data_IF_399364928435
#
_entry.id   IF_399364928435
#
_cell.length_a   1.000
_cell.length_b   1.000
_cell.length_c   1.000
_cell.angle_alpha   90.00
_cell.angle_beta   90.00
_cell.angle_gamma   90.00
#
_symmetry.space_group_name_H-M   'P 1'
#
loop_
_entity.id
_entity.type
_entity.pdbx_description
1 polymer ?
#
# COMPACT_ATOMS: atom_id res chain seq x y z
N UNK A 1 -18.87 -64.06 -5.06
CA UNK A 1 -18.61 -62.64 -3.91
C UNK A 1 -17.40 -62.52 -4.58
N UNK A 2 -17.34 -61.18 -4.99
CA UNK A 2 -16.18 -60.64 -5.20
C UNK A 2 -16.04 -59.74 -4.41
N UNK A 3 -14.99 -59.24 -3.35
CA UNK A 3 -14.88 -58.43 -2.81
C UNK A 3 -14.33 -57.41 -3.11
N UNK A 4 -14.78 -56.42 -3.84
CA UNK A 4 -14.01 -54.69 -4.43
C UNK A 4 -13.50 -54.25 -3.45
N UNK A 5 -12.48 -53.84 -3.43
CA UNK A 5 -12.19 -53.02 -2.62
C UNK A 5 -12.12 -51.75 -2.82
N UNK A 6 -12.62 -50.38 -2.53
CA UNK A 6 -12.87 -49.55 -2.81
C UNK A 6 -11.66 -48.49 -2.18
N UNK A 7 -10.80 -48.01 -3.15
CA UNK A 7 -9.53 -47.27 -2.53
C UNK A 7 -9.79 -45.72 -2.74
N UNK A 8 -9.49 -44.84 -1.45
CA UNK A 8 -10.24 -43.66 -1.29
C UNK A 8 -9.06 -43.02 -2.24
N UNK A 9 -9.54 -41.89 -3.01
CA UNK A 9 -8.99 -41.06 -3.60
C UNK A 9 -9.11 -39.44 -2.76
N UNK A 10 -8.24 -39.28 -2.28
CA UNK A 10 -8.26 -37.76 -1.58
C UNK A 10 -7.73 -36.75 -2.37
N UNK A 11 -8.73 -36.11 -3.26
CA UNK A 11 -7.78 -34.88 -3.66
C UNK A 11 -7.39 -33.94 -3.21
N UNK A 12 -5.97 -33.65 -3.16
CA UNK A 12 -5.18 -32.32 -2.53
C UNK A 12 -5.80 -31.14 -3.18
N UNK A 13 -6.35 -30.79 -2.92
CA UNK A 13 -6.46 -29.07 -3.90
C UNK A 13 -5.81 -28.38 -3.02
N UNK A 14 -4.24 -28.26 -4.02
CA UNK A 14 -3.56 -27.17 -3.73
C UNK A 14 -4.16 -25.84 -3.95
N UNK A 15 -5.03 -25.21 -2.82
CA UNK A 15 -5.12 -23.85 -3.01
C UNK A 15 -3.99 -23.33 -3.59
N UNK A 16 -3.38 -22.50 -4.54
CA UNK A 16 -2.63 -21.52 -4.73
C UNK A 16 -2.85 -20.47 -4.29
N UNK A 17 -2.79 -20.09 -3.24
CA UNK A 17 -2.74 -18.83 -2.21
C UNK A 17 -1.79 -17.80 -3.83
N UNK A 18 -1.89 -16.98 -4.17
CA UNK A 18 -1.48 -15.69 -4.95
C UNK A 18 -0.41 -15.35 -3.70
N UNK A 19 0.83 -15.60 -4.25
CA UNK A 19 2.35 -15.43 -3.74
C UNK A 19 1.71 -14.04 -3.47
N UNK A 20 1.58 -13.43 -2.51
CA UNK A 20 1.79 -11.80 -2.21
C UNK A 20 3.23 -11.17 -2.39
N UNK A 21 3.43 -10.43 -3.00
CA UNK A 21 4.52 -10.28 -3.32
C UNK A 21 4.12 -9.09 -2.42
N UNK A 22 5.29 -8.90 -1.89
CA UNK A 22 5.41 -8.40 -0.32
C UNK A 22 5.85 -6.57 -0.55
N UNK A 23 4.99 -5.66 -0.55
CA UNK A 23 5.62 -4.06 -0.71
C UNK A 23 6.50 -3.75 -0.08
N UNK A 24 7.80 -3.77 -0.23
CA UNK A 24 8.99 -3.41 0.48
C UNK A 24 9.40 -1.87 0.49
N UNK A 25 9.49 -1.78 1.85
CA UNK A 25 9.93 -0.56 2.46
C UNK A 25 11.33 0.00 1.95
N UNK A 26 11.49 1.59 1.41
CA UNK A 26 12.89 1.62 0.56
C UNK A 26 13.23 2.91 1.63
N UNK A 27 15.03 2.51 1.57
CA UNK A 27 15.39 3.03 2.76
C UNK A 27 15.54 4.97 2.35
N UNK A 28 15.88 5.68 3.44
CA UNK A 28 15.39 6.98 3.34
C UNK A 28 16.46 7.82 2.28
N UNK A 29 17.80 7.23 1.79
CA UNK A 29 18.48 7.36 0.86
C UNK A 29 18.16 7.55 -0.51
N UNK A 30 18.10 6.15 -0.34
CA UNK A 30 17.62 5.95 -1.95
C UNK A 30 16.07 6.32 -2.53
N UNK A 31 14.74 6.35 -1.31
CA UNK A 31 13.78 7.01 -1.93
C UNK A 31 14.14 8.58 -2.13
N UNK A 32 14.99 9.46 -1.46
CA UNK A 32 15.11 10.82 -1.65
C UNK A 32 15.27 11.26 -3.55
N UNK A 33 16.20 9.86 -3.72
CA UNK A 33 17.24 10.63 -4.95
C UNK A 33 16.68 9.31 -5.87
N UNK A 34 15.71 8.86 -6.39
CA UNK A 34 15.25 7.74 -6.83
C UNK A 34 14.05 8.30 -8.11
N UNK A 35 13.10 9.07 -7.26
CA UNK A 35 11.67 9.39 -7.52
C UNK A 35 10.96 8.73 -8.30
N UNK A 36 11.46 6.95 -8.17
CA UNK A 36 10.11 6.44 -9.03
C UNK A 36 9.66 5.51 -8.30
N UNK A 37 10.21 5.62 -6.55
CA UNK A 37 9.06 4.70 -6.06
C UNK A 37 7.50 5.26 -5.73
N UNK A 38 6.62 4.76 -5.20
CA UNK A 38 5.62 5.51 -4.64
C UNK A 38 6.28 5.80 -3.27
N UNK A 39 5.40 7.24 -2.54
CA UNK A 39 6.17 7.68 -1.19
C UNK A 39 4.95 8.46 -1.01
N UNK A 40 4.85 8.58 0.63
CA UNK A 40 3.80 9.54 1.39
C UNK A 40 4.81 10.74 2.17
N UNK A 41 4.31 11.46 1.80
CA UNK A 41 4.77 12.68 2.77
C UNK A 41 3.93 12.77 3.98
N UNK A 42 4.47 13.03 5.25
CA UNK A 42 3.80 12.76 6.45
C UNK A 42 4.76 13.90 7.23
N UNK A 43 3.25 14.89 8.14
CA UNK A 43 4.12 15.47 8.94
C UNK A 43 4.20 15.26 10.54
N UNK A 44 5.32 15.36 11.37
CA UNK A 44 5.15 15.10 12.39
C UNK A 44 3.84 15.96 13.64
N UNK A 45 3.52 15.31 14.60
CA UNK A 45 2.14 15.87 15.50
C UNK A 45 2.67 17.48 15.91
N UNK A 46 4.02 18.10 15.41
CA UNK A 46 4.21 19.37 15.77
C UNK A 46 4.28 20.18 14.42
N UNK A 47 3.46 19.45 13.64
CA UNK A 47 3.61 20.28 12.08
C UNK A 47 4.51 21.08 11.35
N UNK A 48 5.98 21.40 11.82
CA UNK A 48 7.04 21.83 11.63
C UNK A 48 7.98 20.83 10.36
N UNK A 49 8.11 19.42 10.11
CA UNK A 49 8.79 18.77 9.40
C UNK A 49 7.93 17.69 8.93
N UNK A 50 8.45 17.81 7.64
CA UNK A 50 7.55 16.97 6.52
C UNK A 50 8.55 15.64 6.23
N UNK A 51 8.33 14.46 6.48
CA UNK A 51 9.26 13.61 6.21
C UNK A 51 8.49 12.91 5.34
N UNK A 52 9.21 11.81 4.46
CA UNK A 52 8.81 11.06 3.33
C UNK A 52 9.27 9.30 3.79
N UNK A 53 8.67 8.74 3.18
CA UNK A 53 8.62 7.18 3.20
C UNK A 53 8.34 6.72 1.77
N UNK A 54 9.06 6.02 1.18
CA UNK A 54 8.48 5.34 -0.17
C UNK A 54 8.69 3.27 0.05
N UNK A 55 7.72 3.23 -0.84
CA UNK A 55 7.87 1.48 -1.26
C UNK A 55 7.62 1.64 -2.65
N UNK A 56 8.08 0.45 -2.82
CA UNK A 56 8.26 -0.66 -4.35
C UNK A 56 8.22 -1.63 -4.36
N UNK A 57 8.15 -2.81 -5.20
CA UNK A 57 7.71 -4.02 -5.55
C UNK A 57 5.95 -3.87 -5.40
N UNK A 58 5.73 -4.96 -6.24
CA UNK A 58 3.85 -5.48 -6.77
C UNK A 58 3.39 -5.67 -5.24
N UNK A 59 2.20 -5.72 -5.35
CA UNK A 59 1.16 -6.18 -3.80
C UNK A 59 0.79 -5.27 -2.88
N UNK A 60 0.32 -5.88 -2.01
CA UNK A 60 -0.47 -5.54 -1.11
C UNK A 60 0.43 -5.04 0.49
N UNK A 61 0.23 -3.82 1.41
CA UNK A 61 1.25 -3.75 2.60
C UNK A 61 -0.32 -2.74 3.17
N UNK A 62 -0.24 -3.14 4.80
CA UNK A 62 -0.42 -2.86 5.46
C UNK A 62 0.72 -1.93 6.37
N UNK A 63 0.22 -0.16 6.86
CA UNK A 63 1.10 0.42 6.72
C UNK A 63 0.75 1.47 8.13
N UNK A 64 -0.48 1.68 8.58
CA UNK A 64 -1.26 2.37 9.59
C UNK A 64 0.22 3.93 9.73
N UNK A 65 -0.11 4.69 8.78
CA UNK A 65 0.59 5.99 8.69
C UNK A 65 -0.10 7.19 8.85
N UNK A 66 0.21 7.26 10.44
CA UNK A 66 -0.26 9.35 10.77
C UNK A 66 0.10 9.89 9.84
N UNK A 67 -1.14 11.48 9.67
CA UNK A 67 -0.70 12.61 9.20
C UNK A 67 0.42 12.76 7.88
N UNK A 68 0.18 12.09 6.66
CA UNK A 68 -0.22 11.81 5.52
C UNK A 68 -0.72 13.27 4.83
N UNK A 69 0.03 14.20 4.39
CA UNK A 69 -0.28 15.45 3.48
C UNK A 69 -0.01 15.47 2.08
N UNK A 70 0.62 14.17 1.96
CA UNK A 70 0.66 14.15 0.49
C UNK A 70 1.58 12.83 -0.20
N UNK A 71 1.04 12.51 -1.44
CA UNK A 71 1.50 11.29 -2.27
C UNK A 71 2.78 12.18 -2.76
N UNK A 72 3.53 10.82 -3.69
CA UNK A 72 3.73 10.78 -5.27
C UNK A 72 3.34 9.34 -5.61
N UNK A 73 3.04 8.68 -6.82
CA UNK A 73 3.43 7.94 -7.37
C UNK A 73 4.71 7.12 -8.07
N UNK A 74 5.73 7.85 -8.41
CA UNK A 74 6.81 7.49 -9.09
C UNK A 74 6.46 6.48 -10.62
N UNK A 75 6.91 6.21 -10.79
CA UNK A 75 6.56 4.87 -11.33
C UNK A 75 5.41 4.43 -11.50
N UNK A 76 5.11 3.88 -10.33
CA UNK A 76 3.83 2.79 -9.98
C UNK A 76 2.38 3.30 -9.99
N UNK A 77 1.87 2.32 -10.13
CA UNK A 77 0.37 2.58 -10.31
C UNK A 77 -0.72 1.15 -9.26
N UNK A 78 -1.62 2.22 -9.04
CA UNK A 78 -2.08 0.71 -7.30
C UNK A 78 -3.43 1.96 -6.94
N UNK A 79 -3.52 1.58 -5.55
CA UNK A 79 -4.43 2.31 -4.74
C UNK A 79 -4.35 2.45 -3.33
N UNK A 80 -4.38 3.35 -2.29
CA UNK A 80 -4.20 3.33 -1.09
C UNK A 80 -5.39 3.78 -0.02
N UNK A 81 -5.88 2.88 1.03
CA UNK A 81 -7.10 3.38 1.85
C UNK A 81 -6.67 4.75 2.66
N UNK A 82 -7.49 5.09 3.13
CA UNK A 82 -7.01 6.30 4.12
C UNK A 82 -8.48 6.82 4.54
N UNK A 83 -8.09 7.22 6.16
CA UNK A 83 -8.99 7.70 7.13
C UNK A 83 -8.69 9.10 7.29
N UNK A 84 -9.55 10.40 6.64
CA UNK A 84 -9.19 11.44 6.96
C UNK A 84 -9.37 12.05 8.24
N UNK A 85 -10.39 11.75 8.99
CA UNK A 85 -10.73 12.24 10.18
C UNK A 85 -12.11 12.48 10.46
N UNK A 86 -12.92 12.41 9.06
CA UNK A 86 -14.26 12.68 9.33
C UNK A 86 -14.98 11.18 10.25
N UNK A 87 -14.39 10.45 10.40
CA UNK A 87 -15.03 8.67 10.61
C UNK A 87 -15.66 7.78 9.43
N UNK A 88 -15.06 8.32 8.12
CA UNK A 88 -15.32 7.82 7.19
C UNK A 88 -13.82 6.79 6.38
N UNK A 89 -13.86 5.99 5.54
CA UNK A 89 -12.88 5.10 5.35
C UNK A 89 -12.91 5.29 3.89
N UNK A 90 -11.97 5.83 2.83
CA UNK A 90 -11.98 5.80 2.01
C UNK A 90 -10.77 5.44 1.22
N UNK A 91 -10.97 5.10 -0.47
CA UNK A 91 -10.02 4.17 -1.21
C UNK A 91 -9.33 5.34 -2.35
N UNK A 92 -8.44 6.07 -2.35
CA UNK A 92 -7.73 6.92 -3.80
C UNK A 92 -7.06 5.56 -4.67
N UNK A 93 -7.06 5.76 -5.72
CA UNK A 93 -6.50 4.96 -6.80
C UNK A 93 -5.33 6.11 -7.51
N UNK A 94 -4.38 5.71 -8.08
CA UNK A 94 -3.15 6.59 -8.36
C UNK A 94 -2.73 5.67 -9.69
N UNK A 95 -2.66 6.50 -10.64
CA UNK A 95 -1.86 6.19 -12.24
C UNK A 95 -0.13 6.74 -12.08
N UNK A 96 0.72 6.24 -12.90
CA UNK A 96 1.78 6.34 -12.87
C UNK A 96 2.14 7.95 -12.83
N UNK A 97 3.29 7.92 -12.61
CA UNK A 97 3.78 9.75 -12.21
C UNK A 97 2.47 10.72 -11.75
N UNK A 98 1.65 10.35 -11.20
CA UNK A 98 0.82 11.34 -10.64
C UNK A 98 1.15 11.53 -8.68
N UNK A 99 0.86 12.43 -8.38
CA UNK A 99 1.00 12.81 -6.82
C UNK A 99 0.39 14.33 -6.68
N UNK A 100 -0.11 14.29 -5.43
CA UNK A 100 -0.71 15.73 -4.68
C UNK A 100 0.30 16.30 -3.97
N UNK A 101 1.00 17.11 -3.94
CA UNK A 101 2.24 17.78 -3.55
C UNK A 101 1.39 18.66 -2.21
N UNK A 102 0.48 19.35 -1.82
CA UNK A 102 -0.39 18.95 -0.37
C UNK A 102 -1.63 19.73 -0.50
N UNK A 103 -2.55 18.58 0.24
CA UNK A 103 -3.70 18.98 0.48
C UNK A 103 -4.16 20.20 1.25
N UNK A 104 -3.79 21.89 1.22
CA UNK A 104 -4.42 22.56 2.47
C UNK A 104 -6.00 22.53 2.44
N UNK A 105 -6.04 22.38 3.49
CA UNK A 105 -7.43 22.21 4.23
C UNK A 105 -7.57 20.92 5.18
N UNK A 106 -8.90 21.26 5.80
CA UNK A 106 -9.41 20.27 6.53
C UNK A 106 -8.85 18.70 6.21
N UNK A 107 -8.39 18.15 5.25
CA UNK A 107 -8.89 17.42 4.30
C UNK A 107 -7.15 16.57 3.86
N UNK A 108 -6.40 16.60 4.93
CA UNK A 108 -5.02 15.67 4.37
C UNK A 108 -5.68 14.51 4.43
N UNK A 109 -4.54 13.48 3.91
CA UNK A 109 -5.20 12.04 3.48
C UNK A 109 -5.17 11.26 5.13
N UNK A 110 -4.72 12.08 6.37
CA UNK A 110 -4.82 11.75 7.01
C UNK A 110 -4.16 10.57 7.76
N UNK A 111 -5.23 9.44 7.79
CA UNK A 111 -4.31 8.38 8.30
C UNK A 111 -4.03 7.06 6.98
N UNK A 112 -3.03 6.72 6.38
CA UNK A 112 -2.89 5.93 5.07
C UNK A 112 -2.92 4.30 5.92
N UNK A 113 -4.20 3.74 5.56
CA UNK A 113 -3.75 2.21 6.61
C UNK A 113 -3.38 1.04 5.62
N UNK A 114 -3.53 1.20 4.44
CA UNK A 114 -3.09 -0.07 3.57
C UNK A 114 -2.90 0.97 2.34
N UNK A 115 -1.50 0.10 1.38
CA UNK A 115 -1.38 0.90 0.24
C UNK A 115 -1.35 -1.17 -0.76
N UNK A 116 -1.71 -0.48 -2.17
CA UNK A 116 -1.89 -1.90 -2.79
C UNK A 116 -1.00 -0.98 -4.59
N UNK A 117 0.52 -1.79 -4.93
CA UNK A 117 0.98 -1.27 -6.04
C UNK A 117 0.94 -2.37 -6.91
N UNK A 118 0.66 -1.87 -8.83
CA UNK A 118 0.07 -2.89 -9.72
C UNK A 118 1.02 -3.53 -10.29
#
# INVERSE_FOLDING_TARGET
MLKTNLITLLALTASVAPGVNAVKEINFLTCFFAGKYFSLDYTNFFGGRVWTRCWADRGDKDMRQTSVVSYSSGNNAGWFEYEPGDGSRYKHTFQKNSGVRKRKGKYDWGLVLKIHID
#
